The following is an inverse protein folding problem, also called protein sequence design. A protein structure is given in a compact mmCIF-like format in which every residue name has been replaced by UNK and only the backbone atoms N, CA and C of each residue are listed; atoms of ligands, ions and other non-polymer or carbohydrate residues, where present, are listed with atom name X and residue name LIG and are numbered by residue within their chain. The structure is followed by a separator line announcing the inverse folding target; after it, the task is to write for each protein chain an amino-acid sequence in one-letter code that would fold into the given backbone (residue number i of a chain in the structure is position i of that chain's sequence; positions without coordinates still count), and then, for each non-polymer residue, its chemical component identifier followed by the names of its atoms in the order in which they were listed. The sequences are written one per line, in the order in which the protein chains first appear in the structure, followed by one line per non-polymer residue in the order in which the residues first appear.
data_IF_370279198209
#
_entry.id   IF_370279198209
#
_cell.length_a   1.000
_cell.length_b   1.000
_cell.length_c   1.000
_cell.angle_alpha   90.00
_cell.angle_beta   90.00
_cell.angle_gamma   90.00
#
_symmetry.space_group_name_H-M   'P 1'
#
loop_
_entity.id
_entity.type
_entity.pdbx_description
1 polymer ?
#
# COMPACT_ATOMS: atom_id res chain seq x y z
N UNK A 1 20.32 -9.18 -3.82
CA UNK A 1 19.25 -8.92 -5.01
C UNK A 1 18.33 -7.81 -4.54
N UNK A 2 18.44 -6.43 -5.22
CA UNK A 2 17.93 -5.58 -5.33
C UNK A 2 16.72 -4.76 -5.70
N UNK A 3 15.84 -4.49 -4.83
CA UNK A 3 14.65 -3.35 -4.79
C UNK A 3 13.44 -3.72 -5.46
N UNK A 4 12.66 -3.92 -5.09
CA UNK A 4 11.01 -3.86 -4.83
C UNK A 4 10.40 -2.84 -4.23
N UNK A 5 11.19 -1.57 -4.89
CA UNK A 5 10.47 -0.14 -4.49
C UNK A 5 10.53 -0.27 -6.12
N UNK A 6 9.51 -1.03 -6.98
CA UNK A 6 9.48 -0.63 -8.54
C UNK A 6 8.32 -1.19 -8.71
N UNK A 7 7.26 0.23 -8.21
CA UNK A 7 6.03 0.97 -9.03
C UNK A 7 6.32 2.33 -8.49
N UNK A 8 7.08 3.19 -8.09
CA UNK A 8 7.01 4.51 -7.71
C UNK A 8 8.49 5.41 -7.71
N UNK A 9 9.67 4.60 -8.59
CA UNK A 9 10.59 5.10 -9.13
C UNK A 9 11.37 4.86 -10.25
N UNK A 10 10.26 5.30 -11.21
CA UNK A 10 11.00 5.75 -12.82
C UNK A 10 10.39 6.53 -13.45
N UNK A 11 10.82 8.14 -12.75
CA UNK A 11 10.82 8.94 -13.67
C UNK A 11 11.33 10.00 -13.34
N UNK A 12 12.96 10.18 -13.98
CA UNK A 12 13.99 11.47 -14.06
C UNK A 12 14.92 11.02 -15.07
N UNK A 13 15.38 10.57 -16.16
CA UNK A 13 15.85 10.99 -17.20
C UNK A 13 15.74 10.54 -18.52
N UNK A 14 16.16 11.32 -19.42
CA UNK A 14 15.34 11.15 -20.72
C UNK A 14 14.12 11.09 -21.83
N UNK A 15 13.93 12.14 -22.26
CA UNK A 15 12.70 12.77 -23.05
C UNK A 15 12.91 11.84 -24.69
N UNK A 16 11.97 11.36 -24.61
CA UNK A 16 11.59 11.36 -26.30
C UNK A 16 10.20 10.32 -26.38
N UNK A 17 9.38 11.40 -26.40
CA UNK A 17 8.01 10.92 -27.35
C UNK A 17 7.33 9.57 -27.91
N UNK A 18 6.09 9.49 -26.92
CA UNK A 18 5.13 9.23 -27.77
C UNK A 18 5.08 7.61 -26.78
N UNK A 19 3.67 7.92 -25.77
CA UNK A 19 3.13 6.75 -25.50
C UNK A 19 2.35 7.41 -24.49
N UNK A 20 1.19 7.47 -24.39
CA UNK A 20 -0.42 8.21 -23.74
C UNK A 20 0.30 7.93 -22.19
N UNK A 21 1.00 9.61 -21.46
CA UNK A 21 1.24 8.98 -19.87
C UNK A 21 0.19 9.41 -19.43
N UNK A 22 -1.31 8.48 -19.25
CA UNK A 22 -2.03 8.63 -17.78
C UNK A 22 -1.20 8.72 -16.63
N UNK A 23 -0.71 10.17 -16.48
CA UNK A 23 -0.48 10.34 -15.15
C UNK A 23 -1.42 9.59 -14.43
N UNK A 24 -1.38 8.80 -13.58
CA UNK A 24 -2.44 8.53 -12.55
C UNK A 24 -1.85 9.86 -11.02
N UNK A 25 -2.21 10.95 -11.71
CA UNK A 25 -2.70 11.76 -10.67
C UNK A 25 -2.24 11.26 -9.05
N UNK A 26 -1.12 10.50 -8.65
CA UNK A 26 -0.92 10.33 -7.25
C UNK A 26 -1.40 10.95 -5.90
N UNK A 27 -1.83 12.60 -6.55
CA UNK A 27 -1.82 13.47 -5.56
C UNK A 27 -2.93 15.01 -5.65
N UNK A 28 -4.27 13.97 -5.97
CA UNK A 28 -5.73 14.48 -6.23
C UNK A 28 -6.74 13.57 -5.25
N UNK A 29 -6.40 12.66 -4.73
CA UNK A 29 -7.35 11.66 -4.42
C UNK A 29 -7.11 12.06 -2.70
N UNK A 30 -7.77 13.10 -2.03
CA UNK A 30 -7.32 14.02 -0.89
C UNK A 30 -7.81 12.78 0.19
N UNK A 31 -6.69 12.38 0.72
CA UNK A 31 -6.56 11.74 2.09
C UNK A 31 -7.05 10.26 2.26
N UNK A 32 -7.10 9.49 1.12
CA UNK A 32 -7.58 8.13 1.69
C UNK A 32 -6.11 7.33 1.33
N UNK A 33 -4.90 7.66 2.34
CA UNK A 33 -3.99 6.40 1.84
C UNK A 33 -3.90 5.29 0.85
N UNK A 34 -4.43 4.15 1.86
CA UNK A 34 -4.82 2.81 1.51
C UNK A 34 -5.94 2.54 0.74
N UNK A 35 -6.84 3.31 0.31
CA UNK A 35 -8.71 3.45 0.13
C UNK A 35 -8.54 4.54 -0.79
N UNK A 36 -7.25 4.23 -1.97
CA UNK A 36 -7.31 5.46 -3.40
C UNK A 36 -7.70 4.79 -4.17
N UNK A 37 -8.67 3.71 -4.68
CA UNK A 37 -9.56 3.21 -5.32
C UNK A 37 -10.66 3.52 -5.22
N UNK A 38 -11.39 4.55 -5.50
CA UNK A 38 -12.78 4.62 -5.09
C UNK A 38 -13.78 3.99 -5.65
N UNK A 39 -15.40 3.58 -5.53
CA UNK A 39 -16.21 2.73 -5.29
C UNK A 39 -16.27 2.59 -6.84
N UNK A 40 -16.62 4.18 -7.67
CA UNK A 40 -16.63 3.96 -9.35
C UNK A 40 -15.85 3.58 -9.98
N UNK A 41 -14.62 3.58 -9.37
CA UNK A 41 -12.81 3.07 -10.36
C UNK A 41 -13.01 1.58 -10.12
N UNK A 42 -13.11 1.42 -8.66
CA UNK A 42 -13.23 -0.38 -8.77
C UNK A 42 -14.51 -1.10 -9.21
N UNK A 43 -15.30 -0.29 -9.57
CA UNK A 43 -16.71 -1.19 -10.51
C UNK A 43 -16.81 -0.71 -12.33
N UNK A 44 -16.10 -0.02 -12.25
CA UNK A 44 -15.15 0.17 -13.71
C UNK A 44 -14.43 -1.15 -13.97
N UNK A 45 -15.15 -2.04 -15.02
CA UNK A 45 -14.31 -3.15 -15.29
C UNK A 45 -12.97 -2.87 -16.56
N UNK A 46 -12.19 -1.72 -15.49
CA UNK A 46 -11.08 -1.76 -16.46
C UNK A 46 -10.46 -3.23 -16.49
N UNK A 47 -10.09 -3.50 -17.47
CA UNK A 47 -9.23 -4.94 -18.40
C UNK A 47 -8.24 -4.50 -17.63
N UNK A 48 -7.45 -3.43 -17.84
CA UNK A 48 -6.40 -2.75 -17.46
C UNK A 48 -5.65 -3.17 -16.61
N UNK A 49 -6.47 -2.92 -15.16
CA UNK A 49 -6.32 -3.03 -13.89
C UNK A 49 -6.27 -4.47 -13.50
N UNK A 50 -7.04 -5.68 -14.07
CA UNK A 50 -6.92 -6.91 -14.00
C UNK A 50 -7.02 -7.24 -12.45
N UNK A 51 -8.10 -6.77 -11.95
CA UNK A 51 -9.01 -6.52 -10.95
C UNK A 51 -9.67 -8.10 -10.98
N UNK A 52 -9.57 -9.08 -9.74
CA UNK A 52 -9.91 -9.81 -9.16
C UNK A 52 -10.82 -10.83 -7.98
N UNK A 53 -11.98 -10.95 -8.67
CA UNK A 53 -13.33 -11.57 -7.92
C UNK A 53 -12.34 -12.87 -6.74
N UNK A 54 -12.98 -12.66 -5.34
CA UNK A 54 -14.02 -12.22 -5.07
C UNK A 54 -13.14 -10.71 -4.05
N UNK A 55 -12.14 -10.34 -3.94
CA UNK A 55 -11.48 -9.05 -3.57
C UNK A 55 -12.12 -8.03 -4.44
N UNK A 56 -12.42 -7.69 -5.11
CA UNK A 56 -13.31 -6.53 -5.80
C UNK A 56 -14.29 -6.48 -5.18
N UNK A 57 -15.56 -7.38 -5.39
CA UNK A 57 -16.59 -7.14 -4.04
C UNK A 57 -16.52 -6.76 -2.97
N UNK A 58 -15.59 -7.12 -2.31
CA UNK A 58 -15.13 -7.44 -0.72
C UNK A 58 -15.16 -6.27 -0.68
N UNK A 59 -14.17 -5.46 -0.98
CA UNK A 59 -13.47 -4.48 -1.13
C UNK A 59 -14.52 -3.10 -1.03
N UNK A 60 -15.16 -3.12 -2.58
CA UNK A 60 -16.37 -2.24 -2.43
C UNK A 60 -17.39 -2.45 -0.98
N UNK A 61 -17.74 -3.85 -0.59
CA UNK A 61 -18.62 -3.49 0.54
C UNK A 61 -18.27 -3.20 1.34
N UNK A 62 -16.63 -3.48 1.57
CA UNK A 62 -16.17 -2.81 3.13
C UNK A 62 -16.04 -1.17 3.12
N UNK A 63 -16.18 -0.67 2.10
CA UNK A 63 -16.02 0.96 1.69
C UNK A 63 -17.22 1.21 1.93
N UNK A 64 -18.70 0.66 1.62
CA UNK A 64 -20.05 0.83 1.70
C UNK A 64 -20.42 1.14 3.53
N UNK A 65 -19.32 -0.19 3.94
CA UNK A 65 -19.85 -0.36 5.31
C UNK A 65 -19.38 0.80 6.19
N UNK A 66 -18.24 1.69 5.82
CA UNK A 66 -17.10 1.63 6.60
C UNK A 66 -15.76 1.18 7.44
N UNK A 67 -16.16 0.44 6.79
CA UNK A 67 -14.89 -1.52 7.39
C UNK A 67 -13.87 -1.36 6.87
N UNK A 68 -12.88 -0.04 7.14
CA UNK A 68 -11.90 0.33 6.44
C UNK A 68 -10.77 -1.02 6.62
N UNK A 69 -10.51 -1.39 7.75
CA UNK A 69 -9.46 -2.25 7.75
C UNK A 69 -9.64 -3.81 7.00
N UNK A 70 -10.79 -4.23 6.60
CA UNK A 70 -11.40 -5.04 5.51
C UNK A 70 -11.13 -4.48 4.09
N UNK A 71 -11.20 -3.14 4.05
CA UNK A 71 -11.25 -2.75 2.47
C UNK A 71 -9.52 -2.36 2.47
N UNK A 72 -8.57 -1.93 3.37
CA UNK A 72 -7.40 -2.08 2.96
C UNK A 72 -7.17 -3.53 2.93
N UNK A 73 -7.21 -4.93 3.13
CA UNK A 73 -6.90 -6.00 2.91
C UNK A 73 -7.22 -6.24 1.80
N UNK A 74 -8.46 -6.37 1.18
CA UNK A 74 -9.02 -6.40 0.37
C UNK A 74 -8.29 -6.09 -0.79
N UNK A 75 -8.39 -4.37 -1.10
CA UNK A 75 -7.29 -3.53 -1.98
C UNK A 75 -6.32 -4.63 -2.09
N UNK A 76 -4.66 -4.96 -1.61
CA UNK A 76 -3.98 -5.72 -1.54
C UNK A 76 -4.38 -7.11 -2.42
N UNK A 77 -5.41 -7.38 -2.13
CA UNK A 77 -5.14 -8.70 -2.81
C UNK A 77 -6.15 -8.81 -4.31
N UNK A 78 -7.30 -7.71 -4.21
CA UNK A 78 -7.82 -7.29 -5.84
C UNK A 78 -6.86 -7.33 -7.16
N UNK A 79 -5.46 -6.45 -6.96
CA UNK A 79 -4.71 -6.59 -8.10
C UNK A 79 -4.05 -8.38 -7.84
N UNK A 80 -4.42 -9.37 -7.68
CA UNK A 80 -4.12 -10.87 -7.56
C UNK A 80 -2.74 -10.93 -8.15
N UNK A 81 -2.09 -10.05 -6.76
CA UNK A 81 -0.45 -10.66 -6.99
C UNK A 81 -0.09 -11.04 -5.74
N UNK A 82 -1.78 -11.80 -5.27
CA UNK A 82 -1.54 -12.61 -3.69
C UNK A 82 -2.40 -13.80 -4.05
N UNK A 83 -1.86 -14.62 -2.92
CA UNK A 83 -3.02 -15.89 -2.34
C UNK A 83 -2.75 -16.13 -1.03
N UNK A 84 -4.24 -16.42 -0.61
CA UNK A 84 -4.68 -16.42 0.88
C UNK A 84 -3.77 -15.77 2.08
N UNK A 85 -3.54 -14.59 1.67
CA UNK A 85 -2.31 -13.59 2.17
C UNK A 85 -0.87 -13.11 2.14
N UNK A 86 -0.68 -14.33 1.09
CA UNK A 86 0.74 -13.88 0.61
C UNK A 86 0.96 -13.57 -0.91
N UNK A 87 2.15 -12.91 -1.44
CA UNK A 87 2.35 -12.48 -2.70
C UNK A 87 3.05 -14.12 -3.25
N UNK A 88 2.21 -14.09 -4.62
CA UNK A 88 2.82 -14.94 -5.37
C UNK A 88 3.92 -15.11 -6.07
N UNK A 89 4.38 -14.29 -5.95
CA UNK A 89 6.28 -13.95 -6.86
C UNK A 89 6.97 -13.80 -5.69
N UNK A 90 6.80 -13.95 -4.44
CA UNK A 90 7.34 -13.48 -3.27
C UNK A 90 6.55 -14.12 -2.05
N UNK A 91 6.50 -15.68 -1.97
CA UNK A 91 5.82 -16.52 -1.17
C UNK A 91 6.22 -16.13 1.01
N UNK A 92 7.07 -15.95 1.02
CA UNK A 92 7.82 -15.52 2.16
C UNK A 92 7.64 -13.92 2.81
N UNK A 93 6.71 -13.72 1.93
CA UNK A 93 6.39 -12.05 2.58
C UNK A 93 4.97 -12.64 2.28
N UNK A 94 4.39 -11.69 3.44
CA UNK A 94 2.59 -11.94 3.91
C UNK A 94 2.05 -10.25 3.31
N UNK A 95 1.06 -10.14 2.85
CA UNK A 95 0.27 -9.24 2.40
C UNK A 95 0.18 -8.09 3.73
N UNK A 96 -0.08 -8.82 5.15
CA UNK A 96 0.33 -7.85 6.15
C UNK A 96 1.87 -7.45 6.32
N UNK A 97 3.12 -8.07 6.38
CA UNK A 97 4.17 -7.40 6.48
C UNK A 97 4.20 -6.16 5.00
N UNK A 98 4.01 -6.53 4.06
CA UNK A 98 3.70 -4.94 3.23
C UNK A 98 3.26 -4.04 3.49
N UNK A 99 1.83 -4.18 3.83
CA UNK A 99 0.90 -3.34 4.61
C UNK A 99 1.83 -2.67 5.15
N UNK A 100 2.60 -2.97 6.59
CA UNK A 100 3.22 -2.70 7.32
C UNK A 100 4.43 -1.80 6.96
N UNK A 101 5.03 -2.21 5.91
CA UNK A 101 6.40 -1.77 5.40
C UNK A 101 5.93 -0.30 4.60
N UNK A 102 4.49 -0.74 3.87
CA UNK A 102 4.41 0.49 3.38
C UNK A 102 3.80 2.04 4.27
N UNK A 103 2.71 1.09 5.23
CA UNK A 103 2.64 1.98 6.43
C UNK A 103 3.45 2.90 7.24
N UNK A 104 4.86 2.33 7.43
CA UNK A 104 6.21 3.06 7.79
C UNK A 104 6.34 4.03 6.94
N UNK A 105 6.36 3.66 5.87
CA UNK A 105 7.31 4.30 4.48
C UNK A 105 5.90 5.68 4.39
N UNK A 106 4.66 5.60 4.47
CA UNK A 106 3.95 6.48 4.55
C UNK A 106 3.83 7.79 5.77
N UNK A 107 4.00 6.99 7.09
CA UNK A 107 3.94 7.43 8.29
C UNK A 107 5.61 8.39 7.89
N UNK A 108 6.90 8.23 7.03
CA UNK A 108 7.52 9.10 7.65
C UNK A 108 7.85 9.91 6.41
N UNK A 109 7.47 9.56 5.12
CA UNK A 109 7.56 10.75 3.74
C UNK A 109 6.08 11.42 3.21
N UNK A 110 4.86 10.75 3.97
CA UNK A 110 3.35 11.43 3.62
C UNK A 110 2.90 11.84 4.92
N UNK A 111 3.52 12.61 5.60
CA UNK A 111 2.82 12.70 7.39
C UNK A 111 1.64 13.66 7.28
N UNK A 112 1.51 14.36 6.48
CA UNK A 112 -0.24 15.32 6.45
C UNK A 112 -1.09 14.49 6.06
N UNK A 113 -0.81 13.80 4.65
CA UNK A 113 -1.96 12.44 4.21
C UNK A 113 -1.95 11.54 5.25
N UNK A 114 -1.10 11.27 6.25
CA UNK A 114 -1.07 9.89 7.31
C UNK A 114 -2.17 10.57 8.45
N UNK A 115 -1.59 11.72 8.63
CA UNK A 115 -2.82 12.15 9.51
C UNK A 115 -3.63 13.06 9.65
N UNK A 116 -4.63 12.65 8.10
CA UNK A 116 -6.00 13.09 8.12
C UNK A 116 -6.01 11.16 7.47
N UNK A 117 -5.83 10.32 6.75
CA UNK A 117 -5.80 9.27 6.83
C UNK A 117 -6.51 8.07 8.08
N UNK A 118 -5.62 8.88 9.26
CA UNK A 118 -5.75 7.66 10.32
C UNK A 118 -7.59 8.79 11.03
N UNK A 119 -7.28 9.86 10.94
CA UNK A 119 -8.32 10.47 11.33
C UNK A 119 -9.81 9.93 10.65
N UNK A 120 -9.80 9.24 9.30
CA UNK A 120 -10.46 8.71 8.56
C UNK A 120 -11.00 7.08 9.34
N UNK A 121 -9.51 6.61 9.24
CA UNK A 121 -9.74 5.41 9.64
C UNK A 121 -9.81 4.83 11.10
N UNK A 122 -10.20 6.00 12.43
CA UNK A 122 -10.85 5.60 13.92
C UNK A 122 -12.38 5.81 13.35
N UNK A 123 -12.73 6.34 12.78
CA UNK A 123 -14.10 5.99 11.94
C UNK A 123 -14.62 4.72 11.77
N UNK A 124 -13.79 3.79 11.44
CA UNK A 124 -14.05 2.65 11.15
C UNK A 124 -15.25 1.69 12.10
N UNK A 125 -16.29 1.18 11.22
CA UNK A 125 -16.94 0.10 11.43
C UNK A 125 -16.52 -1.08 12.28
N UNK A 126 -17.17 -2.07 12.51
CA UNK A 126 -16.22 -3.66 13.21
C UNK A 126 -15.88 -4.21 12.15
N UNK A 127 -14.58 -4.08 11.76
CA UNK A 127 -14.19 -5.30 10.99
C UNK A 127 -13.88 -6.63 10.90
N UNK A 128 -13.70 -7.55 10.07
CA UNK A 128 -12.80 -9.42 10.26
C UNK A 128 -11.33 -8.64 10.48
N UNK A 129 -10.64 -7.89 9.83
CA UNK A 129 -9.29 -7.25 9.63
C UNK A 129 -8.90 -6.80 10.43
N UNK A 130 -9.36 -6.38 11.81
CA UNK A 130 -9.77 -5.46 12.96
C UNK A 130 -7.89 -5.01 13.16
N UNK A 131 -7.19 -6.03 12.87
CA UNK A 131 -5.87 -6.06 13.22
C UNK A 131 -4.83 -5.34 11.83
N UNK A 132 -5.72 -5.26 10.92
CA UNK A 132 -4.80 -4.22 9.88
C UNK A 132 -4.93 -2.81 10.45
N UNK A 133 -5.93 -2.40 11.46
CA UNK A 133 -6.11 -1.08 12.08
C UNK A 133 -5.30 -0.80 13.02
N UNK A 134 -5.27 -1.69 13.52
CA UNK A 134 -4.45 -2.09 15.15
C UNK A 134 -3.12 -1.98 14.95
N UNK A 135 -2.36 -2.62 13.70
CA UNK A 135 -1.29 -2.39 12.79
C UNK A 135 -0.85 -0.44 12.55
N UNK A 136 -1.57 -0.19 11.67
CA UNK A 136 -1.95 0.72 11.50
C UNK A 136 -1.44 2.40 12.37
N UNK A 137 -2.76 1.92 13.64
CA UNK A 137 -2.29 2.49 15.03
C UNK A 137 -1.08 2.44 15.77
N UNK A 138 -0.60 1.37 15.76
CA UNK A 138 0.86 1.01 16.09
C UNK A 138 1.54 1.80 15.84
N UNK A 139 2.01 2.01 13.86
CA UNK A 139 2.68 2.71 13.48
C UNK A 139 2.94 4.31 13.70
N UNK A 140 1.49 4.54 14.31
CA UNK A 140 1.38 6.07 14.09
C UNK A 140 1.77 6.07 15.47
N UNK A 141 1.70 5.38 16.28
CA UNK A 141 2.27 5.74 17.82
C UNK A 141 4.02 5.84 18.16
N UNK A 142 4.09 4.79 17.18
CA UNK A 142 5.68 4.56 17.23
C UNK A 142 6.38 6.14 17.18
N UNK A 143 7.61 6.21 17.94
CA UNK A 143 8.63 7.38 17.35
C UNK A 143 9.13 7.33 16.62
N UNK A 144 9.31 8.76 15.56
CA UNK A 144 9.67 9.02 14.23
C UNK A 144 11.28 8.63 14.03
N UNK A 145 11.76 8.93 14.96
CA UNK A 145 13.11 8.40 15.16
C UNK A 145 13.66 7.29 14.65
N UNK A 146 12.57 6.37 15.62
CA UNK A 146 12.51 4.83 15.58
C UNK A 146 12.53 4.29 14.50
N UNK A 147 11.24 4.99 13.62
CA UNK A 147 11.30 4.66 12.50
C UNK A 147 11.64 4.44 11.18
N UNK A 148 12.83 5.86 11.33
CA UNK A 148 13.67 6.35 10.66
C UNK A 148 14.99 5.83 10.63
N UNK A 149 15.28 5.26 11.91
CA UNK A 149 16.15 3.90 11.95
C UNK A 149 16.35 2.90 11.66
N UNK A 150 14.87 2.70 11.83
CA UNK A 150 14.90 0.93 11.61
C UNK A 150 14.94 1.00 10.38
N UNK A 151 14.13 2.00 9.02
CA UNK A 151 14.17 1.88 7.63
C UNK A 151 15.32 2.21 7.31
N UNK A 152 16.77 2.96 8.01
CA UNK A 152 18.17 3.16 7.59
C UNK A 152 18.80 1.72 7.65
N UNK A 153 18.55 1.28 8.79
CA UNK A 153 19.41 -0.27 8.83
C UNK A 153 18.99 -1.14 7.97
N UNK A 154 17.91 -1.17 7.66
CA UNK A 154 17.24 -2.58 6.71
C UNK A 154 17.43 -1.97 5.47
N UNK A 155 17.27 -0.72 5.17
CA UNK A 155 18.24 -0.23 3.66
C UNK A 155 19.88 -0.43 3.54
N UNK A 156 20.61 -0.19 4.59
CA UNK A 156 22.13 -0.67 4.63
C UNK A 156 22.43 -1.96 4.61
N UNK A 157 21.74 -2.78 5.46
CA UNK A 157 21.89 -4.11 5.34
C UNK A 157 21.78 -5.18 3.93
N UNK A 158 20.59 -4.02 3.47
CA UNK A 158 19.82 -4.87 1.68
C UNK A 158 21.48 -4.62 0.93
N UNK A 159 21.84 -3.12 1.33
CA UNK A 159 23.45 -3.08 0.83
C UNK A 159 24.34 -3.93 0.60
N UNK A 160 24.72 -4.24 1.95
CA UNK A 160 25.66 -5.13 2.38
C UNK A 160 25.48 -6.54 1.33
N UNK A 161 24.35 -6.58 1.73
CA UNK A 161 23.80 -8.20 1.63
C UNK A 161 24.12 -8.52 -0.01
N UNK A 162 24.07 -7.49 -1.00
CA UNK A 162 24.51 -7.24 -2.36
C UNK A 162 26.23 -7.06 -2.67
N UNK A 163 26.74 -6.43 -1.77
CA UNK A 163 28.10 -6.70 -2.12
C UNK A 163 29.20 -7.73 -1.90
N UNK A 164 28.59 -8.59 -0.60
CA UNK A 164 29.05 -10.15 -0.63
C UNK A 164 28.22 -11.31 -1.64
N UNK A 165 27.58 -11.02 -2.57
CA UNK A 165 27.10 -11.62 -3.43
C UNK A 165 27.92 -11.58 -4.91
N UNK A 166 28.75 -10.49 -4.99
CA UNK A 166 30.22 -10.22 -5.89
C UNK A 166 31.07 -10.99 -5.74
#
# INVERSE_FOLDING_TARGET
MVFVFLKALLVLAFGSSLGSTDTFKYGDRDGNLFLDVSISEAQRDRAEWGLVEPWTSDYIAALQENRYGDAIWARYQMFGGTSNGTYLEYPQWTVREAIEEDAIGYRLHARDNWKYAMTIYAKSSRNIQSDILDLMFDVDRRSYYRLYCDCKETARSAVDSVVELK
#
